data_IF_693018477129
#
_entry.id   IF_693018477129
#
_cell.length_a   1.000
_cell.length_b   1.000
_cell.length_c   1.000
_cell.angle_alpha   90.00
_cell.angle_beta   90.00
_cell.angle_gamma   90.00
#
_symmetry.space_group_name_H-M   'P 1'
#
loop_
_entity.id
_entity.type
_entity.pdbx_description
1 polymer ?
#
# COMPACT_ATOMS: atom_id res chain seq x y z
N UNK A 1 13.88 -8.40 2.59
CA UNK A 1 13.37 -6.88 3.51
C UNK A 1 11.96 -6.67 2.73
N UNK A 2 11.07 -6.70 3.77
CA UNK A 2 9.36 -6.78 3.36
C UNK A 2 9.12 -4.99 3.85
N UNK A 3 8.75 -4.65 2.91
CA UNK A 3 8.24 -3.42 3.49
C UNK A 3 6.62 -3.06 3.29
N UNK A 4 6.23 -3.21 4.56
CA UNK A 4 5.03 -3.66 5.05
C UNK A 4 4.69 -1.62 5.62
N UNK A 5 3.21 -1.86 5.21
CA UNK A 5 2.87 -0.15 6.29
C UNK A 5 1.75 -0.45 7.02
N UNK A 6 1.62 0.40 8.10
CA UNK A 6 0.83 0.04 9.56
C UNK A 6 0.22 1.29 9.90
N UNK A 7 -1.17 0.82 10.02
CA UNK A 7 -1.81 2.41 10.68
C UNK A 7 -2.73 1.60 12.04
N UNK A 8 -3.04 2.73 12.84
CA UNK A 8 -3.50 2.58 13.94
C UNK A 8 -4.53 3.57 14.81
N UNK A 9 -5.80 3.39 14.40
CA UNK A 9 -7.03 4.29 14.81
C UNK A 9 -8.18 3.75 15.58
N UNK A 10 -8.84 4.28 16.45
CA UNK A 10 -10.13 4.03 17.34
C UNK A 10 -9.72 2.56 18.03
N UNK A 11 -8.67 1.80 18.19
CA UNK A 11 -8.30 0.36 18.53
C UNK A 11 -8.50 -0.54 17.99
N UNK A 12 -8.31 -0.32 16.32
CA UNK A 12 -7.56 -0.77 15.11
C UNK A 12 -6.64 -0.58 14.85
N UNK A 13 -5.45 -1.77 14.76
CA UNK A 13 -4.32 -2.26 14.08
C UNK A 13 -4.22 -2.93 13.02
N UNK A 14 -3.92 -2.29 11.59
CA UNK A 14 -3.42 -2.84 10.55
C UNK A 14 -2.09 -3.08 9.92
N UNK A 15 -1.91 -4.23 9.17
CA UNK A 15 -0.69 -4.11 8.37
C UNK A 15 -1.07 -4.77 6.92
N UNK A 16 0.09 -4.18 6.28
CA UNK A 16 -0.41 -4.52 5.01
C UNK A 16 1.20 -4.32 4.22
N UNK A 17 1.07 -5.38 3.13
CA UNK A 17 2.19 -5.36 2.21
C UNK A 17 1.63 -4.11 0.93
N UNK A 18 2.76 -3.68 0.11
CA UNK A 18 2.47 -2.60 -0.93
C UNK A 18 1.23 -3.28 -1.87
N UNK A 19 0.33 -2.69 -2.54
CA UNK A 19 -0.52 -2.90 -3.32
C UNK A 19 -1.83 -3.16 -2.54
N UNK A 20 -2.01 -3.31 -0.80
CA UNK A 20 -3.13 -3.35 -0.18
C UNK A 20 -3.36 -4.53 0.54
N UNK A 21 -2.15 -5.64 0.02
CA UNK A 21 -2.39 -6.82 0.62
C UNK A 21 -2.23 -7.34 2.10
N UNK A 22 -3.42 -7.07 2.46
CA UNK A 22 -3.41 -7.42 4.27
C UNK A 22 -3.07 -8.59 5.06
N UNK A 23 -2.14 -8.21 5.89
CA UNK A 23 -1.12 -9.16 6.48
C UNK A 23 -1.90 -9.19 7.93
N UNK A 24 -1.80 -8.34 9.05
CA UNK A 24 -2.32 -8.45 10.03
C UNK A 24 -3.72 -7.50 9.89
N UNK A 25 -4.78 -7.82 11.11
CA UNK A 25 -5.93 -6.84 11.64
C UNK A 25 -6.05 -7.22 13.15
N UNK A 26 -5.80 -6.34 13.85
CA UNK A 26 -5.99 -6.15 15.42
C UNK A 26 -6.61 -5.67 15.64
N UNK A 27 -8.03 -6.13 16.44
CA UNK A 27 -9.25 -5.52 17.21
C UNK A 27 -8.83 -5.43 18.42
N UNK A 28 -9.29 -4.10 19.12
CA UNK A 28 -9.17 -3.82 20.94
C UNK A 28 -10.67 -3.95 21.08
N UNK A 29 -11.49 -4.57 21.90
CA UNK A 29 -12.69 -4.39 22.63
C UNK A 29 -12.85 -3.21 22.57
N UNK A 30 -12.45 -1.75 22.16
CA UNK A 30 -12.88 -0.19 22.39
C UNK A 30 -13.30 -0.23 21.11
N UNK A 31 -12.76 -1.22 19.81
CA UNK A 31 -13.11 -0.88 18.43
C UNK A 31 -14.47 -1.60 18.55
N UNK A 32 -14.83 -2.39 18.84
CA UNK A 32 -16.10 -2.83 18.59
C UNK A 32 -17.85 -1.91 19.61
N UNK A 33 -17.05 -1.49 20.02
CA UNK A 33 -18.04 -0.35 20.36
C UNK A 33 -19.04 1.03 19.33
N UNK A 34 -17.83 1.20 18.25
CA UNK A 34 -17.98 1.79 17.26
C UNK A 34 -19.26 1.08 16.78
N UNK A 35 -19.75 0.06 16.64
CA UNK A 35 -20.86 -0.94 15.62
C UNK A 35 -20.13 -1.03 14.31
N UNK A 36 -21.00 -1.86 14.10
CA UNK A 36 -20.93 -2.78 12.49
C UNK A 36 -20.55 -1.85 11.54
N UNK A 37 -21.33 -0.68 11.19
CA UNK A 37 -20.97 0.38 9.99
C UNK A 37 -19.65 1.02 10.19
N UNK A 38 -19.63 1.71 12.01
CA UNK A 38 -18.67 2.41 12.28
C UNK A 38 -17.42 1.88 12.23
N UNK A 39 -17.22 0.21 12.47
CA UNK A 39 -16.55 -0.54 12.80
C UNK A 39 -15.50 -0.49 11.32
N UNK A 40 -16.63 -0.95 10.14
CA UNK A 40 -16.37 -1.19 9.04
C UNK A 40 -15.68 -0.31 8.45
N UNK A 41 -16.33 1.05 8.76
CA UNK A 41 -15.53 2.60 7.96
C UNK A 41 -14.09 2.66 8.75
N UNK A 42 -13.86 2.52 9.97
CA UNK A 42 -12.84 2.50 10.56
C UNK A 42 -11.49 1.75 9.95
N UNK A 43 -11.83 0.56 9.71
CA UNK A 43 -11.20 -1.20 9.36
C UNK A 43 -10.71 -0.19 8.10
N UNK A 44 -11.73 0.03 6.67
CA UNK A 44 -11.26 0.43 5.51
C UNK A 44 -9.90 1.37 5.48
N UNK A 45 -10.34 3.03 6.37
CA UNK A 45 -10.12 4.04 6.67
C UNK A 45 -8.45 3.41 6.80
N UNK A 46 -8.27 2.72 7.80
CA UNK A 46 -7.04 2.31 8.64
C UNK A 46 -6.01 1.24 7.27
N UNK A 47 -7.14 0.69 6.35
CA UNK A 47 -6.38 -0.04 5.51
C UNK A 47 -5.61 0.76 4.53
N UNK A 48 -6.65 1.87 3.89
CA UNK A 48 -5.89 2.61 3.08
C UNK A 48 -4.51 3.09 3.36
N UNK A 49 -4.38 4.07 4.48
CA UNK A 49 -3.54 4.70 5.50
C UNK A 49 -2.69 3.59 5.44
N UNK A 50 -2.62 2.83 5.66
CA UNK A 50 -1.21 1.56 5.87
C UNK A 50 -0.86 1.37 4.10
N UNK A 51 -1.66 1.30 3.38
CA UNK A 51 -1.61 0.82 1.93
C UNK A 51 -0.88 1.94 1.25
N UNK A 52 -0.78 3.24 1.46
CA UNK A 52 -0.56 4.54 1.53
C UNK A 52 0.94 4.02 1.76
N UNK A 53 0.84 4.27 2.66
CA UNK A 53 1.96 3.58 3.44
C UNK A 53 3.16 3.05 3.38
N UNK A 54 2.95 1.46 2.58
CA UNK A 54 3.33 0.49 2.43
C UNK A 54 3.93 0.82 0.85
N UNK A 55 3.14 1.82 0.36
CA UNK A 55 3.74 2.32 -1.18
C UNK A 55 4.43 2.62 -1.33
N UNK A 56 4.29 3.98 -0.59
CA UNK A 56 5.35 5.17 0.00
C UNK A 56 6.80 4.36 0.23
N UNK A 57 6.62 3.52 1.49
CA UNK A 57 7.74 2.79 1.60
C UNK A 57 8.51 2.00 0.45
N UNK A 58 7.36 1.21 -0.47
CA UNK A 58 7.83 0.51 -1.43
C UNK A 58 9.10 1.48 -3.02
N UNK A 59 7.91 2.35 -2.90
CA UNK A 59 8.87 3.37 -3.99
C UNK A 59 10.28 4.02 -3.43
N UNK A 60 10.21 4.40 -2.24
CA UNK A 60 11.49 4.80 -1.53
C UNK A 60 12.14 3.68 -1.62
N UNK A 61 12.11 2.10 -1.22
CA UNK A 61 13.34 1.55 -1.68
C UNK A 61 13.70 0.91 -2.55
N UNK A 62 12.49 0.91 -3.75
CA UNK A 62 12.69 0.84 -5.49
C UNK A 62 14.07 1.96 -5.44
N UNK A 63 13.34 3.34 -4.75
CA UNK A 63 14.74 4.36 -5.71
C UNK A 63 15.99 4.18 -4.87
N UNK A 64 16.17 3.81 -4.01
CA UNK A 64 17.37 3.90 -2.99
C UNK A 64 18.30 2.62 -3.79
N UNK A 65 17.01 1.18 -4.39
CA UNK A 65 17.66 0.41 -5.02
C UNK A 65 18.45 0.52 -6.07
N UNK A 66 17.65 1.70 -6.97
CA UNK A 66 18.14 2.09 -8.59
C UNK A 66 19.03 3.73 -8.49
N UNK A 67 19.29 3.93 -6.65
CA UNK A 67 20.53 4.80 -6.80
C UNK A 67 21.95 4.77 -7.67
N UNK A 68 22.33 5.24 -8.46
CA UNK A 68 23.76 4.80 -8.88
C UNK A 68 23.44 3.94 -10.54
N UNK A 69 22.19 3.41 -10.84
CA UNK A 69 21.88 2.87 -12.06
C UNK A 69 21.27 4.64 -13.24
N UNK A 70 22.21 4.42 -14.18
CA UNK A 70 21.85 5.61 -14.98
C UNK A 70 20.54 5.31 -15.65
N UNK A 71 19.87 6.27 -16.26
CA UNK A 71 18.97 6.58 -17.08
C UNK A 71 18.72 5.44 -18.37
N UNK A 72 19.92 5.76 -18.89
CA UNK A 72 19.76 4.34 -20.37
C UNK A 72 20.22 3.24 -19.53
N UNK A 73 20.46 2.84 -17.86
CA UNK A 73 20.47 1.42 -18.17
C UNK A 73 19.18 0.71 -17.89
N UNK A 74 18.57 1.40 -17.02
CA UNK A 74 16.53 1.64 -16.83
C UNK A 74 15.94 1.08 -18.13
N UNK A 75 16.72 1.92 -19.02
CA UNK A 75 15.97 2.08 -20.55
C UNK A 75 16.40 0.92 -21.08
N UNK A 76 17.59 0.44 -21.40
CA UNK A 76 17.65 -0.71 -21.13
C UNK A 76 17.44 -1.73 -21.08
N UNK A 77 16.92 -2.20 -19.83
CA UNK A 77 15.97 -3.39 -18.87
C UNK A 77 14.23 -3.12 -19.09
N UNK A 78 14.35 -2.37 -20.23
CA UNK A 78 12.87 -2.13 -20.71
C UNK A 78 11.62 -1.74 -19.78
N UNK A 79 12.11 -0.64 -18.32
CA UNK A 79 12.41 0.15 -17.01
C UNK A 79 12.18 1.57 -17.12
N UNK A 80 12.68 2.29 -18.32
CA UNK A 80 12.75 3.75 -18.42
C UNK A 80 12.02 4.52 -18.71
N UNK A 81 10.50 3.99 -19.28
CA UNK A 81 9.05 4.66 -19.42
C UNK A 81 7.93 3.84 -19.45
N UNK A 82 7.19 3.99 -17.90
CA UNK A 82 5.78 3.37 -17.75
C UNK A 82 4.89 4.44 -18.01
N UNK A 83 4.98 4.88 -19.24
CA UNK A 83 3.65 5.68 -19.53
C UNK A 83 2.59 4.99 -19.33
N UNK A 84 1.81 5.28 -18.25
CA UNK A 84 0.21 5.18 -17.74
C UNK A 84 -0.04 3.33 -18.61
N UNK A 85 0.09 2.47 -17.90
CA UNK A 85 -0.76 1.33 -17.87
C UNK A 85 -2.10 1.76 -17.97
N UNK A 86 -3.16 2.87 -18.97
CA UNK A 86 -3.94 2.67 -18.71
C UNK A 86 -4.53 1.77 -19.21
N UNK A 87 -5.80 1.42 -18.44
CA UNK A 87 -6.95 0.75 -18.39
C UNK A 87 -7.16 0.21 -19.91
N UNK A 88 -6.55 -1.00 -20.61
CA UNK A 88 -7.54 -0.79 -21.96
C UNK A 88 -8.75 -1.30 -21.33
N UNK A 89 -9.85 -0.98 -22.29
CA UNK A 89 -11.12 -0.41 -21.91
C UNK A 89 -11.47 -2.18 -22.06
N UNK A 90 -11.81 -3.26 -21.58
CA UNK A 90 -12.46 -4.48 -21.73
C UNK A 90 -14.46 -4.01 -22.53
N UNK A 91 -14.38 -3.68 -23.60
CA UNK A 91 -15.33 -3.59 -24.10
C UNK A 91 -15.60 -5.24 -25.26
N UNK A 92 -16.10 -5.73 -25.17
CA UNK A 92 -16.69 -6.68 -25.12
C UNK A 92 -18.34 -7.28 -24.72
#
# INVERSE_FOLDING_TARGET
MTTTGSARRDGISVEVAPGGALRSLELEQGALRLGGTGLARAITAAVDEATEKADQAAAQAMKAGLDGVSTEELSALGLGDSEATTSATWRY
#
